data_IF_492572152072
#
_entry.id   IF_492572152072
#
_cell.length_a   1.000
_cell.length_b   1.000
_cell.length_c   1.000
_cell.angle_alpha   90.00
_cell.angle_beta   90.00
_cell.angle_gamma   90.00
#
_symmetry.space_group_name_H-M   'P 1'
#
loop_
_entity.id
_entity.type
_entity.pdbx_description
1 polymer ?
2 polymer ?
3 branched ?
4 water ?
#
# COMPACT_ATOMS: atom_id res chain seq x y z
N UNK A 1 -13.02 -3.50 20.64
CA UNK A 1 -11.57 -3.85 20.56
C UNK A 1 -11.40 -5.22 19.90
N UNK A 2 -12.26 -5.53 18.92
CA UNK A 2 -12.09 -6.74 18.13
C UNK A 2 -10.92 -6.55 17.18
N UNK A 3 -9.95 -7.48 17.23
CA UNK A 3 -8.76 -7.35 16.41
C UNK A 3 -8.26 -8.72 16.00
N UNK A 4 -7.70 -8.76 14.79
CA UNK A 4 -7.14 -9.98 14.21
C UNK A 4 -5.74 -9.64 13.70
N UNK A 5 -4.72 -10.17 14.36
CA UNK A 5 -3.33 -9.85 14.07
C UNK A 5 -2.69 -11.06 13.40
N UNK A 6 -2.24 -10.87 12.16
CA UNK A 6 -1.69 -11.96 11.37
C UNK A 6 -0.17 -12.02 11.45
N UNK A 7 0.38 -13.17 11.03
CA UNK A 7 1.82 -13.37 10.99
C UNK A 7 2.46 -12.41 10.01
N UNK A 8 3.80 -12.49 9.85
CA UNK A 8 4.51 -11.57 8.99
C UNK A 8 4.66 -12.09 7.57
N UNK A 9 5.15 -11.22 6.70
CA UNK A 9 5.33 -11.56 5.30
C UNK A 9 6.41 -12.62 5.14
N UNK A 10 6.31 -13.39 4.06
CA UNK A 10 7.21 -14.51 3.84
C UNK A 10 7.54 -14.66 2.36
N UNK A 11 8.72 -15.19 2.09
CA UNK A 11 9.15 -15.57 0.75
C UNK A 11 9.33 -17.09 0.74
N UNK A 12 8.74 -17.75 -0.25
CA UNK A 12 8.80 -19.20 -0.34
C UNK A 12 9.11 -19.62 -1.77
N UNK A 13 9.90 -20.67 -1.92
CA UNK A 13 10.19 -21.11 -3.26
C UNK A 13 9.01 -21.86 -3.85
N UNK A 14 8.94 -21.93 -5.18
CA UNK A 14 7.96 -22.80 -5.80
C UNK A 14 8.04 -24.21 -5.23
N UNK A 15 6.89 -24.85 -5.08
CA UNK A 15 6.81 -26.17 -4.50
C UNK A 15 6.74 -26.21 -3.00
N UNK A 16 7.09 -25.12 -2.32
CA UNK A 16 7.15 -25.11 -0.87
C UNK A 16 5.76 -24.92 -0.29
N UNK A 17 5.68 -24.78 1.03
CA UNK A 17 4.43 -24.59 1.74
C UNK A 17 4.61 -23.44 2.73
N UNK A 18 3.49 -22.78 3.05
CA UNK A 18 3.49 -21.65 3.98
C UNK A 18 2.31 -21.81 4.94
N UNK A 19 2.53 -21.45 6.21
CA UNK A 19 1.51 -21.48 7.24
C UNK A 19 1.41 -20.09 7.87
N UNK A 20 0.25 -19.44 7.68
CA UNK A 20 0.00 -18.09 8.15
C UNK A 20 -0.92 -18.15 9.37
N UNK A 21 -0.69 -17.23 10.32
CA UNK A 21 -1.42 -17.20 11.58
C UNK A 21 -2.31 -15.96 11.65
N UNK A 22 -3.31 -16.04 12.53
CA UNK A 22 -4.32 -15.00 12.72
C UNK A 22 -4.78 -15.07 14.17
N UNK A 23 -4.14 -14.28 15.03
CA UNK A 23 -4.45 -14.24 16.46
C UNK A 23 -5.61 -13.29 16.67
N UNK A 24 -6.69 -13.79 17.24
CA UNK A 24 -7.89 -13.00 17.45
C UNK A 24 -7.96 -12.52 18.89
N UNK A 25 -8.60 -11.36 19.09
CA UNK A 25 -8.74 -10.75 20.39
C UNK A 25 -10.00 -9.90 20.39
N UNK A 26 -10.57 -9.73 21.58
CA UNK A 26 -11.74 -8.89 21.73
C UNK A 26 -13.08 -9.58 21.53
N UNK A 27 -13.09 -10.89 21.38
CA UNK A 27 -14.34 -11.64 21.28
C UNK A 27 -14.04 -13.09 21.66
N UNK A 28 -15.08 -13.91 21.64
CA UNK A 28 -14.93 -15.34 21.90
C UNK A 28 -14.55 -16.03 20.60
N UNK A 29 -13.28 -16.41 20.48
CA UNK A 29 -12.77 -16.98 19.23
C UNK A 29 -13.64 -18.11 18.72
N UNK A 30 -14.20 -18.91 19.62
CA UNK A 30 -14.93 -20.11 19.22
C UNK A 30 -16.36 -19.83 18.77
N UNK A 31 -16.88 -18.64 18.99
CA UNK A 31 -18.26 -18.34 18.67
C UNK A 31 -18.51 -17.74 17.32
N UNK A 32 -17.46 -17.46 16.54
CA UNK A 32 -17.59 -16.80 15.24
C UNK A 32 -16.73 -17.53 14.22
N UNK A 33 -17.29 -17.78 13.04
CA UNK A 33 -16.54 -18.42 11.97
C UNK A 33 -15.33 -17.56 11.58
N UNK A 34 -14.28 -18.21 11.11
CA UNK A 34 -13.12 -17.50 10.57
C UNK A 34 -12.88 -17.94 9.13
N UNK A 35 -12.96 -17.00 8.20
CA UNK A 35 -12.71 -17.22 6.78
C UNK A 35 -11.33 -16.71 6.40
N UNK A 36 -10.86 -17.17 5.24
CA UNK A 36 -9.60 -16.71 4.65
C UNK A 36 -9.87 -16.30 3.22
N UNK A 37 -9.42 -15.09 2.87
CA UNK A 37 -9.59 -14.51 1.54
C UNK A 37 -8.21 -14.02 1.11
N UNK A 38 -7.92 -14.12 -0.20
CA UNK A 38 -6.63 -13.71 -0.70
C UNK A 38 -6.77 -12.72 -1.85
N UNK A 39 -5.73 -11.92 -2.03
CA UNK A 39 -5.72 -10.88 -3.06
C UNK A 39 -4.37 -10.91 -3.76
N UNK A 40 -4.36 -11.37 -5.00
CA UNK A 40 -3.16 -11.31 -5.82
C UNK A 40 -2.82 -9.84 -6.10
N UNK A 41 -1.56 -9.56 -6.44
CA UNK A 41 -1.17 -8.16 -6.69
C UNK A 41 -2.00 -7.53 -7.79
N UNK A 42 -2.69 -6.44 -7.46
CA UNK A 42 -3.49 -5.70 -8.41
C UNK A 42 -4.86 -6.28 -8.71
N UNK A 43 -5.09 -7.54 -8.36
CA UNK A 43 -6.34 -8.21 -8.65
C UNK A 43 -7.27 -8.10 -7.44
N UNK A 44 -8.46 -8.69 -7.56
CA UNK A 44 -9.48 -8.59 -6.55
C UNK A 44 -9.39 -9.66 -5.49
N UNK A 45 -10.51 -9.90 -4.81
CA UNK A 45 -10.56 -10.76 -3.64
C UNK A 45 -11.11 -12.14 -3.98
N UNK A 46 -10.53 -13.17 -3.35
CA UNK A 46 -10.87 -14.54 -3.66
C UNK A 46 -11.05 -15.34 -2.38
N UNK A 47 -12.26 -15.83 -2.14
CA UNK A 47 -12.52 -16.62 -0.94
C UNK A 47 -11.81 -17.97 -1.03
N UNK A 48 -11.22 -18.39 0.08
CA UNK A 48 -10.45 -19.61 0.15
C UNK A 48 -11.12 -20.70 0.97
N UNK A 49 -11.69 -20.35 2.12
CA UNK A 49 -12.35 -21.33 2.97
C UNK A 49 -12.72 -20.72 4.29
N UNK A 50 -13.40 -21.53 5.11
CA UNK A 50 -13.70 -21.15 6.48
C UNK A 50 -13.42 -22.31 7.43
N UNK A 51 -13.24 -21.94 8.71
CA UNK A 51 -13.08 -22.87 9.82
C UNK A 51 -14.01 -22.43 10.94
N UNK A 52 -14.66 -23.42 11.57
CA UNK A 52 -15.39 -23.27 12.81
C UNK A 52 -14.38 -23.40 13.94
N UNK A 53 -13.93 -22.31 14.54
CA UNK A 53 -12.91 -22.42 15.60
C UNK A 53 -13.34 -23.25 16.80
N UNK A 54 -14.60 -23.65 16.87
CA UNK A 54 -15.10 -24.42 18.01
C UNK A 54 -15.07 -25.93 17.73
N UNK A 55 -15.59 -26.35 16.58
CA UNK A 55 -15.61 -27.77 16.23
C UNK A 55 -14.36 -28.21 15.48
N UNK A 56 -13.60 -27.29 14.90
CA UNK A 56 -12.53 -27.64 14.01
C UNK A 56 -12.95 -27.89 12.58
N UNK A 57 -14.25 -27.88 12.31
CA UNK A 57 -14.71 -28.11 10.95
C UNK A 57 -14.22 -27.04 9.98
N UNK A 58 -14.15 -27.45 8.72
CA UNK A 58 -13.63 -26.60 7.65
C UNK A 58 -14.46 -26.80 6.38
N UNK A 59 -14.46 -25.78 5.53
CA UNK A 59 -14.99 -25.88 4.18
C UNK A 59 -14.09 -25.03 3.29
N UNK A 60 -13.40 -25.66 2.36
CA UNK A 60 -12.51 -24.98 1.44
C UNK A 60 -13.19 -24.82 0.09
N UNK A 61 -12.56 -24.02 -0.77
CA UNK A 61 -13.04 -23.81 -2.13
C UNK A 61 -12.37 -24.81 -3.06
N UNK A 62 -13.10 -25.19 -4.11
CA UNK A 62 -12.62 -26.25 -4.99
C UNK A 62 -11.24 -25.93 -5.53
N UNK A 63 -10.99 -24.67 -5.86
CA UNK A 63 -9.69 -24.29 -6.40
C UNK A 63 -8.56 -24.76 -5.48
N UNK A 64 -8.80 -24.72 -4.17
CA UNK A 64 -7.78 -25.04 -3.18
C UNK A 64 -8.01 -26.39 -2.51
N UNK A 65 -9.10 -27.08 -2.81
CA UNK A 65 -9.34 -28.38 -2.21
C UNK A 65 -8.17 -29.30 -2.51
N UNK A 66 -7.55 -29.83 -1.46
CA UNK A 66 -6.43 -30.73 -1.58
C UNK A 66 -5.08 -30.07 -1.42
N UNK A 67 -5.04 -28.75 -1.28
CA UNK A 67 -3.80 -28.01 -1.15
C UNK A 67 -3.79 -27.06 0.02
N UNK A 68 -4.93 -26.82 0.67
CA UNK A 68 -5.03 -25.91 1.79
C UNK A 68 -5.44 -26.68 3.03
N UNK A 69 -5.09 -26.13 4.20
CA UNK A 69 -5.46 -26.73 5.47
C UNK A 69 -5.62 -25.63 6.49
N UNK A 70 -6.82 -25.47 7.04
CA UNK A 70 -7.10 -24.43 8.03
C UNK A 70 -7.28 -25.08 9.39
N UNK A 71 -6.48 -24.63 10.35
CA UNK A 71 -6.45 -25.19 11.70
C UNK A 71 -6.74 -24.06 12.69
N UNK A 72 -6.89 -24.42 13.97
CA UNK A 72 -6.97 -23.40 15.00
C UNK A 72 -6.40 -23.98 16.30
N UNK A 73 -5.95 -23.07 17.16
CA UNK A 73 -5.50 -23.38 18.52
C UNK A 73 -6.29 -22.45 19.43
N UNK A 74 -7.32 -23.01 20.09
CA UNK A 74 -8.24 -22.20 20.89
C UNK A 74 -7.61 -21.70 22.17
N UNK A 75 -6.48 -22.27 22.59
CA UNK A 75 -5.83 -21.82 23.81
C UNK A 75 -5.14 -20.48 23.60
N UNK A 76 -4.58 -20.27 22.41
CA UNK A 76 -4.00 -18.99 22.03
C UNK A 76 -4.94 -18.22 21.09
N UNK A 77 -6.23 -18.59 21.06
CA UNK A 77 -7.23 -17.99 20.17
C UNK A 77 -6.65 -17.66 18.81
N UNK A 78 -5.88 -18.58 18.23
CA UNK A 78 -5.24 -18.33 16.95
C UNK A 78 -5.82 -19.26 15.89
N UNK A 79 -5.84 -18.77 14.65
CA UNK A 79 -6.25 -19.55 13.49
C UNK A 79 -5.09 -19.65 12.52
N UNK A 80 -5.06 -20.73 11.73
CA UNK A 80 -3.96 -21.01 10.84
C UNK A 80 -4.48 -21.40 9.46
N UNK A 81 -3.71 -21.05 8.43
CA UNK A 81 -3.95 -21.51 7.07
C UNK A 81 -2.63 -21.93 6.45
N UNK A 82 -2.54 -23.18 6.02
CA UNK A 82 -1.35 -23.73 5.39
C UNK A 82 -1.66 -24.06 3.95
N UNK A 83 -1.01 -23.37 3.02
CA UNK A 83 -1.09 -23.64 1.59
C UNK A 83 0.20 -24.30 1.15
N UNK A 84 0.09 -25.44 0.48
CA UNK A 84 1.20 -26.27 0.06
C UNK A 84 1.36 -26.22 -1.46
N UNK A 85 2.42 -26.86 -1.94
CA UNK A 85 2.76 -26.92 -3.37
C UNK A 85 2.61 -25.54 -4.02
N UNK A 86 3.31 -24.58 -3.44
CA UNK A 86 3.13 -23.19 -3.83
C UNK A 86 3.59 -22.95 -5.26
N UNK A 87 2.83 -22.13 -5.98
CA UNK A 87 3.10 -21.71 -7.35
C UNK A 87 3.13 -20.19 -7.40
N UNK A 88 3.66 -19.66 -8.51
CA UNK A 88 3.73 -18.22 -8.66
C UNK A 88 2.35 -17.59 -8.58
N UNK A 89 1.35 -18.23 -9.15
CA UNK A 89 -0.03 -17.74 -9.07
C UNK A 89 -0.49 -17.49 -7.64
N UNK A 90 0.24 -18.01 -6.66
CA UNK A 90 -0.14 -17.87 -5.26
C UNK A 90 0.58 -16.74 -4.55
N UNK A 91 1.41 -15.97 -5.25
CA UNK A 91 1.95 -14.74 -4.66
C UNK A 91 0.80 -13.79 -4.44
N UNK A 92 0.56 -13.42 -3.18
CA UNK A 92 -0.62 -12.62 -2.88
C UNK A 92 -0.65 -12.29 -1.40
N UNK A 93 -1.57 -11.41 -1.02
CA UNK A 93 -1.80 -11.06 0.36
C UNK A 93 -2.94 -11.92 0.89
N UNK A 94 -2.67 -12.68 1.94
CA UNK A 94 -3.66 -13.57 2.55
C UNK A 94 -4.20 -12.93 3.81
N UNK A 95 -5.52 -12.70 3.83
CA UNK A 95 -6.24 -12.08 4.92
C UNK A 95 -7.10 -13.13 5.64
N UNK A 96 -7.20 -13.00 6.97
CA UNK A 96 -8.21 -13.70 7.75
C UNK A 96 -9.34 -12.74 8.10
N UNK A 97 -10.56 -13.26 8.15
CA UNK A 97 -11.73 -12.41 8.33
C UNK A 97 -12.75 -13.12 9.21
N UNK A 98 -13.15 -12.46 10.29
CA UNK A 98 -14.27 -12.93 11.09
C UNK A 98 -15.57 -12.75 10.32
N UNK A 99 -16.51 -13.67 10.55
CA UNK A 99 -17.85 -13.58 9.99
C UNK A 99 -18.85 -13.45 11.14
N UNK A 100 -19.97 -12.78 10.86
CA UNK A 100 -21.04 -12.61 11.83
C UNK A 100 -22.37 -12.95 11.16
N UNK A 101 -23.42 -13.06 11.99
CA UNK A 101 -24.75 -13.44 11.54
C UNK A 101 -24.77 -14.86 10.97
N UNK A 102 -25.94 -15.48 10.90
CA UNK A 102 -26.11 -16.78 10.27
C UNK A 102 -26.86 -16.72 8.96
N UNK A 103 -27.64 -15.65 8.71
CA UNK A 103 -28.35 -15.49 7.45
C UNK A 103 -27.52 -14.64 6.49
N UNK A 104 -27.46 -13.33 6.73
CA UNK A 104 -26.62 -12.48 5.90
C UNK A 104 -25.23 -12.44 6.51
N UNK A 105 -24.52 -13.56 6.41
CA UNK A 105 -23.12 -13.61 6.80
C UNK A 105 -22.36 -12.47 6.14
N UNK A 106 -21.59 -11.74 6.95
CA UNK A 106 -20.78 -10.64 6.45
C UNK A 106 -19.47 -10.59 7.23
N UNK A 107 -18.37 -10.39 6.51
CA UNK A 107 -17.04 -10.35 7.10
C UNK A 107 -16.83 -8.96 7.71
N UNK A 108 -17.12 -8.85 9.01
CA UNK A 108 -17.17 -7.55 9.68
C UNK A 108 -15.82 -7.10 10.23
N UNK A 109 -14.92 -8.02 10.52
CA UNK A 109 -13.58 -7.68 10.98
C UNK A 109 -12.58 -8.46 10.14
N UNK A 110 -11.65 -7.73 9.53
CA UNK A 110 -10.61 -8.32 8.70
C UNK A 110 -9.26 -8.17 9.37
N UNK A 111 -8.30 -8.97 8.93
CA UNK A 111 -6.95 -8.90 9.43
C UNK A 111 -6.14 -7.82 8.71
N UNK A 112 -4.84 -7.82 9.01
CA UNK A 112 -3.92 -6.88 8.40
C UNK A 112 -3.36 -7.37 7.08
N UNK A 113 -3.44 -8.68 6.83
CA UNK A 113 -2.86 -9.29 5.66
C UNK A 113 -1.52 -9.95 5.98
N UNK A 114 -1.12 -10.86 5.10
CA UNK A 114 0.20 -11.50 5.20
C UNK A 114 0.64 -11.75 3.75
N UNK A 115 1.62 -10.98 3.30
CA UNK A 115 2.13 -11.15 1.95
C UNK A 115 2.93 -12.44 1.87
N UNK A 116 2.64 -13.25 0.86
CA UNK A 116 3.42 -14.44 0.54
C UNK A 116 3.92 -14.24 -0.89
N UNK A 117 5.25 -14.20 -1.04
CA UNK A 117 5.90 -14.02 -2.33
C UNK A 117 6.52 -15.36 -2.72
N UNK A 118 6.01 -15.96 -3.78
CA UNK A 118 6.56 -17.20 -4.31
C UNK A 118 7.57 -16.83 -5.38
N UNK A 119 8.86 -16.97 -5.06
CA UNK A 119 9.92 -16.55 -5.95
C UNK A 119 11.12 -17.49 -5.75
N UNK A 120 12.16 -17.25 -6.55
CA UNK A 120 13.42 -17.97 -6.41
C UNK A 120 14.41 -17.25 -5.52
N UNK A 121 14.10 -16.02 -5.12
CA UNK A 121 15.01 -15.23 -4.31
C UNK A 121 15.07 -15.68 -2.87
N UNK A 122 15.91 -14.99 -2.13
CA UNK A 122 16.10 -15.23 -0.70
C UNK A 122 15.71 -13.97 0.06
N UNK A 123 15.33 -14.16 1.32
CA UNK A 123 14.90 -13.04 2.16
C UNK A 123 16.11 -12.28 2.67
N UNK A 124 15.92 -10.96 2.85
CA UNK A 124 16.96 -10.10 3.37
C UNK A 124 16.33 -8.91 4.07
N UNK A 125 16.93 -8.50 5.18
CA UNK A 125 16.54 -7.27 5.83
C UNK A 125 17.07 -6.08 5.03
N UNK A 126 16.45 -4.91 5.18
CA UNK A 126 16.88 -3.74 4.40
C UNK A 126 18.16 -3.13 4.93
N UNK A 127 18.85 -2.41 4.04
CA UNK A 127 19.94 -1.53 4.43
C UNK A 127 19.52 -0.09 4.19
N UNK A 128 19.65 0.75 5.22
CA UNK A 128 19.16 2.12 5.18
C UNK A 128 20.32 3.07 4.90
N UNK A 129 20.08 4.03 3.99
CA UNK A 129 21.04 5.06 3.66
C UNK A 129 20.30 6.40 3.68
N UNK A 130 20.87 7.43 4.29
CA UNK A 130 20.17 8.71 4.39
C UNK A 130 20.25 9.50 3.10
N UNK A 131 19.30 10.43 2.97
CA UNK A 131 19.20 11.30 1.81
C UNK A 131 19.04 12.73 2.30
N UNK A 132 20.06 13.56 2.08
CA UNK A 132 20.04 14.98 2.43
C UNK A 132 20.07 15.78 1.14
N UNK A 133 19.28 16.84 1.09
CA UNK A 133 19.11 17.62 -0.13
C UNK A 133 20.18 18.70 -0.22
N UNK A 134 20.57 18.99 -1.47
CA UNK A 134 21.68 19.91 -1.78
C UNK A 134 21.27 20.70 -3.02
N UNK A 135 20.62 21.85 -2.78
CA UNK A 135 20.08 22.67 -3.86
C UNK A 135 21.09 23.73 -4.29
N UNK A 136 20.91 24.21 -5.52
CA UNK A 136 21.72 25.30 -6.07
C UNK A 136 21.24 26.68 -5.60
N UNK A 137 20.10 26.77 -4.90
CA UNK A 137 19.58 28.04 -4.43
C UNK A 137 18.66 27.85 -3.23
N UNK A 138 19.18 27.41 -2.09
CA UNK A 138 18.30 27.11 -0.95
C UNK A 138 17.59 28.35 -0.44
N UNK A 139 16.28 28.23 -0.24
CA UNK A 139 15.42 29.33 0.21
C UNK A 139 15.01 29.08 1.65
N UNK A 140 15.29 30.07 2.52
CA UNK A 140 15.05 29.88 3.94
C UNK A 140 13.58 29.61 4.24
N UNK A 141 12.68 30.36 3.60
CA UNK A 141 11.25 30.23 3.86
C UNK A 141 10.65 28.97 3.27
N UNK A 142 11.41 28.19 2.51
CA UNK A 142 10.91 26.94 1.96
C UNK A 142 11.11 25.81 2.95
N UNK A 143 10.27 24.78 2.83
CA UNK A 143 10.35 23.63 3.70
C UNK A 143 11.61 22.82 3.37
N UNK A 144 12.07 22.06 4.36
CA UNK A 144 13.30 21.28 4.24
C UNK A 144 12.93 19.81 4.06
N UNK A 145 13.45 19.19 3.01
CA UNK A 145 13.12 17.82 2.68
C UNK A 145 14.29 16.91 3.02
N UNK A 146 14.02 15.86 3.80
CA UNK A 146 15.02 14.84 4.07
C UNK A 146 14.38 13.49 3.77
N UNK A 147 15.24 12.48 3.58
CA UNK A 147 14.74 11.20 3.11
C UNK A 147 15.56 10.02 3.55
N UNK A 148 15.01 8.84 3.27
CA UNK A 148 15.60 7.57 3.65
C UNK A 148 15.46 6.61 2.49
N UNK A 149 16.52 5.86 2.20
CA UNK A 149 16.56 4.90 1.10
C UNK A 149 16.82 3.52 1.68
N UNK A 150 15.86 2.61 1.49
CA UNK A 150 15.99 1.23 1.91
C UNK A 150 16.34 0.39 0.69
N UNK A 151 17.32 -0.50 0.84
CA UNK A 151 17.76 -1.29 -0.30
C UNK A 151 17.98 -2.75 0.09
N UNK A 152 17.89 -3.60 -0.94
CA UNK A 152 18.09 -5.05 -0.84
C UNK A 152 17.29 -5.66 0.31
N UNK A 153 15.96 -5.58 0.17
CA UNK A 153 15.06 -6.22 1.11
C UNK A 153 14.03 -7.05 0.35
N UNK A 154 13.72 -8.23 0.89
CA UNK A 154 12.72 -9.15 0.34
C UNK A 154 12.14 -9.90 1.52
N UNK A 155 10.80 -10.01 1.64
CA UNK A 155 9.76 -9.54 0.72
C UNK A 155 9.47 -8.05 0.83
N UNK A 156 8.76 -7.49 -0.15
CA UNK A 156 8.36 -6.09 -0.09
C UNK A 156 7.27 -5.91 0.96
N UNK A 157 7.67 -5.97 2.25
CA UNK A 157 6.77 -5.72 3.36
C UNK A 157 7.51 -4.82 4.36
N UNK A 158 7.82 -3.61 3.91
CA UNK A 158 8.57 -2.64 4.71
C UNK A 158 7.60 -1.56 5.17
N UNK A 159 7.87 -1.04 6.37
CA UNK A 159 7.10 0.08 6.92
C UNK A 159 8.07 1.13 7.42
N UNK A 160 8.11 2.27 6.73
CA UNK A 160 8.94 3.41 7.12
C UNK A 160 8.22 4.21 8.21
N UNK A 161 8.86 4.38 9.36
CA UNK A 161 8.41 5.27 10.41
C UNK A 161 9.52 6.29 10.66
N UNK A 162 9.14 7.49 11.09
CA UNK A 162 10.10 8.54 11.35
C UNK A 162 9.87 9.09 12.76
N UNK A 163 10.94 9.56 13.38
CA UNK A 163 10.83 10.15 14.71
C UNK A 163 11.79 11.32 14.84
N UNK A 164 11.34 12.33 15.57
CA UNK A 164 12.18 13.48 15.86
C UNK A 164 13.32 13.08 16.80
N UNK A 165 14.31 13.96 16.90
CA UNK A 165 15.41 13.74 17.84
C UNK A 165 14.94 13.79 19.28
N UNK A 166 13.81 14.45 19.54
CA UNK A 166 13.23 14.43 20.88
C UNK A 166 12.31 13.21 21.10
N UNK A 167 12.43 12.22 20.21
CA UNK A 167 11.77 10.92 20.32
C UNK A 167 10.35 10.95 19.78
N UNK A 168 9.63 12.07 19.91
CA UNK A 168 8.26 12.14 19.43
C UNK A 168 8.16 11.72 17.98
N UNK A 169 6.95 11.38 17.52
CA UNK A 169 6.74 10.84 16.19
C UNK A 169 6.58 11.96 15.17
N UNK A 170 6.91 11.65 13.91
CA UNK A 170 6.76 12.59 12.81
C UNK A 170 5.60 12.10 11.95
N UNK A 171 4.52 12.88 11.93
CA UNK A 171 3.32 12.54 11.16
C UNK A 171 3.37 13.09 9.75
N UNK A 172 4.55 13.10 9.13
CA UNK A 172 4.70 13.57 7.76
C UNK A 172 5.32 12.46 6.91
N UNK A 173 4.78 11.25 7.02
CA UNK A 173 5.34 10.10 6.33
C UNK A 173 4.83 10.07 4.89
N UNK A 174 5.73 10.36 3.95
CA UNK A 174 5.45 10.27 2.52
C UNK A 174 6.03 8.95 2.02
N UNK A 175 5.16 8.05 1.56
CA UNK A 175 5.59 6.72 1.21
C UNK A 175 5.39 6.34 -0.25
N UNK A 176 6.43 5.80 -0.87
CA UNK A 176 6.42 5.47 -2.28
C UNK A 176 6.47 3.96 -2.48
N UNK A 177 5.80 3.45 -3.51
CA UNK A 177 5.91 2.02 -3.83
C UNK A 177 7.37 1.59 -3.90
N UNK A 178 7.61 0.36 -3.45
CA UNK A 178 8.93 -0.22 -3.62
C UNK A 178 9.20 -0.46 -5.11
N UNK A 179 10.45 -0.75 -5.42
CA UNK A 179 10.91 -1.01 -6.78
C UNK A 179 11.77 -2.26 -6.73
N UNK A 180 11.47 -3.21 -7.60
CA UNK A 180 12.22 -4.46 -7.67
C UNK A 180 13.39 -4.30 -8.65
N UNK A 181 14.58 -4.69 -8.22
CA UNK A 181 15.72 -4.71 -9.13
C UNK A 181 16.73 -5.68 -8.55
N UNK A 182 17.10 -6.70 -9.32
CA UNK A 182 18.06 -7.69 -8.86
C UNK A 182 17.50 -8.65 -7.83
N UNK A 183 16.22 -8.98 -7.94
CA UNK A 183 15.59 -9.90 -7.02
C UNK A 183 15.29 -9.34 -5.64
N UNK A 184 15.73 -8.12 -5.35
CA UNK A 184 15.47 -7.47 -4.08
C UNK A 184 14.87 -6.10 -4.35
N UNK A 185 14.19 -5.58 -3.33
CA UNK A 185 13.45 -4.33 -3.47
C UNK A 185 14.20 -3.15 -2.85
N UNK A 186 13.78 -1.96 -3.27
CA UNK A 186 14.31 -0.69 -2.77
C UNK A 186 13.16 0.28 -2.64
N UNK A 187 13.14 1.04 -1.55
CA UNK A 187 12.06 1.98 -1.27
C UNK A 187 12.64 3.31 -0.80
N UNK A 188 11.81 4.35 -0.89
CA UNK A 188 12.21 5.68 -0.51
C UNK A 188 11.12 6.30 0.35
N UNK A 189 11.51 6.90 1.48
CA UNK A 189 10.60 7.69 2.29
C UNK A 189 11.12 9.11 2.35
N UNK A 190 10.19 10.05 2.58
CA UNK A 190 10.50 11.46 2.59
C UNK A 190 9.71 12.12 3.71
N UNK A 191 10.37 13.05 4.42
CA UNK A 191 9.69 13.92 5.36
C UNK A 191 10.01 15.36 4.98
N UNK A 192 8.96 16.18 4.93
CA UNK A 192 9.08 17.62 4.72
C UNK A 192 8.89 18.30 6.07
N UNK A 193 9.91 18.93 6.55
CA UNK A 193 9.86 19.64 7.83
C UNK A 193 9.60 21.11 7.59
N UNK A 194 8.65 21.69 8.31
CA UNK A 194 8.40 23.14 8.18
C UNK A 194 9.65 23.94 8.46
N UNK A 195 9.73 25.11 7.83
CA UNK A 195 10.85 26.00 8.07
C UNK A 195 10.78 26.60 9.47
N UNK A 196 9.57 26.92 9.94
CA UNK A 196 9.39 27.42 11.31
C UNK A 196 10.12 26.54 12.32
N UNK A 197 10.29 25.26 12.02
CA UNK A 197 10.83 24.30 12.96
C UNK A 197 12.34 24.11 12.81
N UNK A 198 12.84 24.01 11.58
CA UNK A 198 14.28 23.82 11.38
C UNK A 198 15.03 25.13 11.63
N UNK A 199 14.38 26.27 11.37
CA UNK A 199 14.98 27.56 11.70
C UNK A 199 15.08 27.72 13.21
N UNK A 200 13.93 27.73 13.89
CA UNK A 200 13.85 27.94 15.33
C UNK A 200 14.35 26.76 16.14
N UNK A 201 14.84 25.71 15.49
CA UNK A 201 15.26 24.52 16.20
C UNK A 201 16.74 24.27 16.10
N UNK A 202 17.27 23.52 17.06
CA UNK A 202 18.68 23.14 17.08
C UNK A 202 18.85 21.62 17.05
N UNK A 203 17.79 20.88 16.71
CA UNK A 203 17.93 19.47 16.44
C UNK A 203 18.75 19.27 15.16
N UNK A 204 19.70 18.34 15.21
CA UNK A 204 20.65 18.15 14.13
C UNK A 204 20.29 17.00 13.19
N UNK A 205 19.31 16.17 13.54
CA UNK A 205 18.99 15.00 12.75
C UNK A 205 17.56 14.56 13.04
N UNK A 206 17.06 13.67 12.18
CA UNK A 206 15.80 12.97 12.39
C UNK A 206 16.07 11.49 12.16
N UNK A 207 15.34 10.62 12.85
CA UNK A 207 15.64 9.20 12.77
C UNK A 207 14.62 8.52 11.86
N UNK A 208 15.14 7.84 10.83
CA UNK A 208 14.36 7.02 9.92
C UNK A 208 14.46 5.56 10.39
N UNK A 209 13.33 4.98 10.75
CA UNK A 209 13.20 3.59 11.11
C UNK A 209 12.45 2.85 10.00
N UNK A 210 12.83 1.59 9.77
CA UNK A 210 12.09 0.72 8.86
C UNK A 210 11.83 -0.60 9.55
N UNK A 211 10.62 -1.13 9.34
CA UNK A 211 10.21 -2.42 9.89
C UNK A 211 10.03 -3.39 8.72
N UNK A 212 10.79 -4.48 8.76
CA UNK A 212 10.79 -5.53 7.77
C UNK A 212 10.74 -6.86 8.50
N UNK A 213 10.04 -7.87 7.97
CA UNK A 213 9.83 -9.10 8.76
C UNK A 213 11.11 -9.86 9.04
N UNK A 214 12.23 -9.49 8.41
CA UNK A 214 13.51 -10.17 8.59
C UNK A 214 14.54 -9.28 9.27
N UNK A 215 14.09 -8.26 10.00
CA UNK A 215 14.99 -7.36 10.69
C UNK A 215 14.60 -5.91 10.63
N UNK A 216 14.41 -5.27 11.77
CA UNK A 216 14.11 -3.84 11.85
C UNK A 216 15.41 -3.05 11.88
N UNK A 217 15.41 -1.91 11.18
CA UNK A 217 16.65 -1.14 11.02
C UNK A 217 16.38 0.35 11.25
N UNK A 218 17.43 1.09 11.59
CA UNK A 218 17.32 2.51 11.88
C UNK A 218 18.53 3.25 11.33
N UNK A 219 18.34 4.54 11.06
CA UNK A 219 19.39 5.40 10.52
C UNK A 219 19.08 6.85 10.86
N UNK A 220 20.11 7.62 11.16
CA UNK A 220 19.94 9.05 11.41
C UNK A 220 20.14 9.82 10.12
N UNK A 221 19.24 10.74 9.84
CA UNK A 221 19.25 11.57 8.64
C UNK A 221 19.61 12.99 9.06
N UNK A 222 20.74 13.54 8.58
CA UNK A 222 21.12 14.90 8.98
C UNK A 222 20.07 15.91 8.57
N UNK A 223 19.91 16.93 9.41
CA UNK A 223 18.98 18.02 9.11
C UNK A 223 19.75 19.24 8.64
N UNK A 224 20.01 19.37 7.33
CA UNK A 224 20.71 20.54 6.75
C UNK A 224 20.46 21.85 7.49
N UNK B 1 -22.91 -21.45 -8.53
CA UNK B 1 -22.04 -20.31 -8.15
C UNK B 1 -22.55 -19.02 -8.76
N UNK B 2 -22.76 -18.02 -7.92
CA UNK B 2 -23.34 -16.75 -8.33
C UNK B 2 -22.21 -15.77 -8.58
N UNK B 3 -22.23 -15.14 -9.76
CA UNK B 3 -21.21 -14.21 -10.18
C UNK B 3 -21.69 -12.78 -9.98
N UNK B 4 -20.90 -12.00 -9.25
CA UNK B 4 -21.22 -10.60 -9.01
C UNK B 4 -20.40 -9.74 -9.97
N UNK B 5 -21.06 -8.76 -10.58
CA UNK B 5 -20.43 -7.90 -11.60
C UNK B 5 -20.66 -6.45 -11.23
N UNK B 6 -19.58 -5.69 -11.06
CA UNK B 6 -19.67 -4.29 -10.67
C UNK B 6 -19.53 -3.36 -11.87
N UNK B 7 -20.21 -2.22 -11.80
CA UNK B 7 -20.27 -1.24 -12.87
C UNK B 7 -20.36 0.17 -12.28
N UNK B 8 -19.46 1.09 -12.64
CA UNK B 8 -18.34 0.98 -13.60
C UNK B 8 -17.21 0.16 -12.97
N UNK B 9 -16.11 -0.08 -13.67
CA UNK B 9 -14.94 -0.69 -13.05
C UNK B 9 -13.95 0.34 -12.54
N UNK B 10 -14.03 1.57 -13.07
CA UNK B 10 -13.25 2.71 -12.58
C UNK B 10 -14.12 3.94 -12.74
N UNK B 11 -14.19 4.77 -11.70
CA UNK B 11 -15.07 5.93 -11.66
C UNK B 11 -14.30 7.16 -11.23
N UNK B 12 -14.51 8.27 -11.93
CA UNK B 12 -13.89 9.55 -11.58
C UNK B 12 -14.96 10.50 -11.08
N UNK B 13 -14.65 11.21 -9.98
CA UNK B 13 -15.57 12.19 -9.44
C UNK B 13 -14.75 13.19 -8.62
N UNK B 14 -15.30 14.39 -8.49
CA UNK B 14 -14.72 15.43 -7.66
C UNK B 14 -15.36 15.41 -6.27
N UNK B 15 -14.68 16.02 -5.31
CA UNK B 15 -15.20 16.06 -3.95
C UNK B 15 -16.53 16.79 -3.96
N UNK B 16 -17.53 16.20 -3.28
CA UNK B 16 -18.84 16.80 -3.18
C UNK B 16 -19.85 16.27 -4.18
N UNK B 17 -19.45 15.36 -5.05
CA UNK B 17 -20.37 14.76 -5.99
C UNK B 17 -21.05 13.55 -5.37
N UNK B 18 -22.20 13.20 -5.95
CA UNK B 18 -22.85 11.94 -5.63
C UNK B 18 -22.20 10.85 -6.47
N UNK B 19 -21.75 9.78 -5.83
CA UNK B 19 -21.14 8.64 -6.49
C UNK B 19 -22.10 7.46 -6.37
N UNK B 20 -22.35 6.77 -7.48
CA UNK B 20 -23.22 5.60 -7.46
C UNK B 20 -22.50 4.45 -8.17
N UNK B 21 -22.12 3.45 -7.39
CA UNK B 21 -21.51 2.21 -7.87
C UNK B 21 -22.60 1.16 -7.91
N UNK B 22 -22.60 0.33 -8.95
CA UNK B 22 -23.61 -0.68 -9.18
C UNK B 22 -23.00 -2.06 -9.05
N UNK B 23 -23.77 -2.98 -8.48
CA UNK B 23 -23.40 -4.39 -8.38
C UNK B 23 -24.59 -5.19 -8.89
N UNK B 24 -24.37 -6.04 -9.88
CA UNK B 24 -25.42 -6.88 -10.43
C UNK B 24 -25.06 -8.34 -10.19
N UNK B 25 -26.09 -9.15 -9.98
CA UNK B 25 -25.94 -10.57 -9.72
C UNK B 25 -26.37 -11.37 -10.95
N UNK B 26 -25.72 -12.51 -11.15
CA UNK B 26 -26.10 -13.41 -12.22
C UNK B 26 -27.49 -13.99 -12.00
N UNK B 27 -27.90 -14.15 -10.74
CA UNK B 27 -29.23 -14.63 -10.39
C UNK B 27 -29.62 -14.02 -9.05
N UNK B 28 -30.92 -14.01 -8.77
CA UNK B 28 -31.43 -13.36 -7.57
C UNK B 28 -30.68 -13.77 -6.32
N UNK B 29 -30.31 -12.78 -5.50
CA UNK B 29 -29.66 -13.04 -4.21
C UNK B 29 -30.38 -12.28 -3.11
N UNK B 30 -31.63 -11.89 -3.35
CA UNK B 30 -32.50 -11.19 -2.39
C UNK B 30 -31.73 -10.01 -1.80
N UNK B 31 -31.63 -9.88 -0.48
CA UNK B 31 -30.94 -8.78 0.17
C UNK B 31 -29.59 -9.22 0.73
N UNK B 32 -29.08 -10.35 0.26
CA UNK B 32 -27.86 -10.98 0.80
C UNK B 32 -26.60 -10.43 0.15
N UNK B 33 -26.46 -9.10 0.14
CA UNK B 33 -25.30 -8.44 -0.44
C UNK B 33 -24.66 -7.52 0.60
N UNK B 34 -23.34 -7.58 0.69
CA UNK B 34 -22.54 -6.72 1.54
C UNK B 34 -21.56 -5.91 0.70
N UNK B 35 -21.26 -4.70 1.16
CA UNK B 35 -20.37 -3.76 0.47
C UNK B 35 -19.17 -3.47 1.35
N UNK B 36 -17.96 -3.64 0.79
CA UNK B 36 -16.69 -3.38 1.47
C UNK B 36 -15.87 -2.33 0.75
N UNK B 37 -14.99 -1.67 1.52
CA UNK B 37 -14.10 -0.61 1.04
C UNK B 37 -12.66 -0.98 1.37
N UNK B 38 -11.77 -0.95 0.38
CA UNK B 38 -10.36 -1.25 0.59
C UNK B 38 -9.54 -0.02 0.20
N UNK B 39 -8.88 0.60 1.18
CA UNK B 39 -8.00 1.70 0.86
C UNK B 39 -6.60 1.18 0.54
N UNK B 40 -5.88 1.84 -0.37
CA UNK B 40 -4.58 1.32 -0.82
C UNK B 40 -3.68 0.81 0.31
N UNK B 41 -3.23 -0.43 0.19
CA UNK B 41 -2.32 -0.99 1.17
C UNK B 41 -2.93 -1.41 2.48
N UNK B 42 -4.27 -1.39 2.58
CA UNK B 42 -4.96 -1.76 3.80
C UNK B 42 -5.95 -2.88 3.50
N UNK B 43 -6.50 -3.46 4.56
CA UNK B 43 -7.43 -4.56 4.44
C UNK B 43 -8.85 -4.05 4.18
N UNK B 44 -9.68 -4.86 3.55
CA UNK B 44 -11.07 -4.46 3.33
C UNK B 44 -11.76 -4.14 4.65
N UNK B 45 -12.81 -3.34 4.55
CA UNK B 45 -13.59 -2.88 5.69
C UNK B 45 -15.06 -2.98 5.33
N UNK B 46 -15.86 -3.49 6.26
CA UNK B 46 -17.29 -3.61 6.01
C UNK B 46 -17.94 -2.24 6.09
N UNK B 47 -18.53 -1.78 4.99
CA UNK B 47 -19.33 -0.57 4.97
C UNK B 47 -20.82 -0.87 5.14
N UNK B 48 -21.37 -1.76 4.30
CA UNK B 48 -22.80 -2.05 4.30
C UNK B 48 -22.98 -3.56 4.41
N UNK B 49 -23.96 -3.99 5.20
CA UNK B 49 -24.33 -5.40 5.27
C UNK B 49 -25.84 -5.53 5.08
N UNK B 50 -26.25 -6.64 4.48
CA UNK B 50 -27.67 -6.87 4.20
C UNK B 50 -28.23 -5.84 3.24
N UNK B 51 -27.38 -5.35 2.34
CA UNK B 51 -27.78 -4.47 1.24
C UNK B 51 -27.96 -3.02 1.65
N UNK B 52 -28.61 -2.77 2.78
CA UNK B 52 -28.99 -1.41 3.14
C UNK B 52 -28.63 -1.03 4.57
N UNK B 53 -27.91 -1.87 5.30
CA UNK B 53 -27.62 -1.63 6.71
C UNK B 53 -26.18 -1.17 6.86
N UNK B 54 -26.00 -0.02 7.51
CA UNK B 54 -24.71 0.61 7.68
C UNK B 54 -24.03 0.06 8.93
N UNK B 55 -22.79 -0.39 8.79
CA UNK B 55 -22.03 -0.87 9.93
C UNK B 55 -21.71 0.30 10.86
N UNK B 56 -22.01 0.14 12.14
CA UNK B 56 -21.74 1.17 13.13
C UNK B 56 -20.35 1.77 12.91
N UNK B 57 -20.27 3.10 12.99
CA UNK B 57 -19.03 3.80 12.82
C UNK B 57 -18.68 4.17 11.40
N UNK B 58 -19.43 3.67 10.42
CA UNK B 58 -19.22 4.09 9.03
C UNK B 58 -19.94 5.42 8.79
N UNK B 59 -19.29 6.38 8.13
CA UNK B 59 -19.97 7.64 7.81
C UNK B 59 -21.33 7.39 7.16
N UNK B 60 -22.27 8.30 7.44
CA UNK B 60 -23.62 8.20 6.91
C UNK B 60 -23.73 8.59 5.44
N UNK B 61 -22.71 9.23 4.86
CA UNK B 61 -22.74 9.51 3.43
C UNK B 61 -22.80 8.22 2.61
N UNK B 62 -22.40 7.09 3.19
CA UNK B 62 -22.51 5.81 2.51
C UNK B 62 -23.92 5.25 2.70
N UNK B 63 -24.47 4.69 1.62
CA UNK B 63 -25.83 4.17 1.64
C UNK B 63 -25.92 3.00 0.68
N UNK B 64 -26.70 1.99 1.06
CA UNK B 64 -26.93 0.83 0.23
C UNK B 64 -28.37 0.77 -0.22
N UNK B 65 -28.59 0.30 -1.44
CA UNK B 65 -29.92 0.14 -1.99
C UNK B 65 -29.92 -1.13 -2.84
N UNK B 66 -31.09 -1.79 -2.89
CA UNK B 66 -31.21 -2.91 -3.80
C UNK B 66 -31.84 -4.16 -3.25
N UNK B 67 -32.28 -5.03 -4.17
CA UNK B 67 -32.89 -6.30 -3.85
C UNK B 67 -32.95 -7.10 -5.14
N UNK B 68 -32.63 -8.39 -5.04
CA UNK B 68 -32.78 -9.26 -6.19
C UNK B 68 -31.53 -9.39 -7.02
N UNK B 69 -31.44 -8.61 -8.09
CA UNK B 69 -30.29 -8.66 -8.99
C UNK B 69 -29.48 -7.39 -9.03
N UNK B 70 -30.11 -6.22 -8.94
CA UNK B 70 -29.42 -4.94 -9.09
C UNK B 70 -29.31 -4.25 -7.75
N UNK B 71 -28.09 -3.90 -7.35
CA UNK B 71 -27.78 -3.28 -6.08
C UNK B 71 -26.91 -2.05 -6.35
N UNK B 72 -26.94 -1.10 -5.40
CA UNK B 72 -26.26 0.18 -5.61
C UNK B 72 -25.72 0.72 -4.30
N UNK B 73 -24.42 1.00 -4.28
CA UNK B 73 -23.79 1.79 -3.23
C UNK B 73 -23.77 3.25 -3.65
N UNK B 74 -24.10 4.14 -2.72
CA UNK B 74 -24.16 5.57 -3.00
C UNK B 74 -23.41 6.35 -1.94
N UNK B 75 -22.52 7.22 -2.40
CA UNK B 75 -21.83 8.19 -1.56
C UNK B 75 -22.44 9.55 -1.86
N UNK B 76 -23.14 10.11 -0.87
CA UNK B 76 -23.87 11.36 -1.10
C UNK B 76 -22.94 12.49 -1.51
N UNK B 77 -21.87 12.70 -0.74
CA UNK B 77 -20.94 13.81 -1.00
C UNK B 77 -19.53 13.27 -0.87
N UNK B 78 -18.97 12.79 -1.98
CA UNK B 78 -17.61 12.27 -1.99
C UNK B 78 -16.67 13.20 -1.24
N UNK B 79 -15.76 12.59 -0.48
CA UNK B 79 -14.76 13.30 0.29
C UNK B 79 -13.39 12.70 0.01
N UNK B 80 -12.33 13.49 0.17
CA UNK B 80 -11.00 13.02 -0.31
C UNK B 80 -10.59 11.68 0.25
N UNK B 81 -11.06 11.33 1.44
CA UNK B 81 -10.68 10.09 2.09
C UNK B 81 -11.47 8.88 1.59
N UNK B 82 -12.45 9.09 0.72
CA UNK B 82 -13.20 7.99 0.13
C UNK B 82 -12.49 7.37 -1.07
N UNK B 83 -11.30 7.85 -1.40
CA UNK B 83 -10.45 7.16 -2.37
C UNK B 83 -10.25 5.71 -1.94
N UNK B 84 -10.63 4.78 -2.82
CA UNK B 84 -10.49 3.36 -2.53
C UNK B 84 -11.04 2.49 -3.64
N UNK B 85 -10.86 1.19 -3.52
CA UNK B 85 -11.56 0.21 -4.35
C UNK B 85 -12.72 -0.36 -3.53
N UNK B 86 -13.93 -0.29 -4.09
CA UNK B 86 -15.12 -0.80 -3.43
C UNK B 86 -15.54 -2.12 -4.06
N UNK B 87 -15.89 -3.09 -3.20
CA UNK B 87 -16.23 -4.45 -3.63
C UNK B 87 -17.58 -4.85 -3.09
N UNK B 88 -18.40 -5.51 -3.91
CA UNK B 88 -19.62 -6.11 -3.41
C UNK B 88 -19.45 -7.62 -3.27
N UNK B 89 -20.26 -8.20 -2.39
CA UNK B 89 -20.13 -9.60 -1.99
C UNK B 89 -21.50 -10.19 -1.75
N UNK B 90 -21.72 -11.41 -2.24
CA UNK B 90 -22.97 -12.11 -2.04
C UNK B 90 -22.78 -13.21 -1.01
N UNK B 91 -23.74 -13.33 -0.09
CA UNK B 91 -23.75 -14.38 0.91
C UNK B 91 -25.01 -15.22 0.79
N UNK B 92 -25.59 -15.30 -0.40
CA UNK B 92 -26.85 -16.02 -0.63
C UNK B 92 -26.61 -17.48 -0.98
N UNK B 93 -25.79 -17.73 -2.01
CA UNK B 93 -25.44 -19.09 -2.43
C UNK B 93 -24.01 -19.36 -1.97
N UNK B 94 -23.87 -19.83 -0.74
CA UNK B 94 -22.59 -20.14 -0.15
C UNK B 94 -22.50 -21.63 0.14
N UNK B 95 -21.34 -22.26 -0.09
CA UNK B 95 -20.13 -21.75 -0.76
C UNK B 95 -20.31 -21.79 -2.27
N UNK B 96 -19.48 -21.09 -3.04
CA UNK B 96 -18.40 -20.20 -2.60
C UNK B 96 -18.89 -18.79 -2.31
N UNK B 97 -18.29 -18.10 -1.35
CA UNK B 97 -18.52 -16.67 -1.20
C UNK B 97 -17.84 -15.95 -2.35
N UNK B 98 -18.59 -15.11 -3.06
CA UNK B 98 -18.11 -14.48 -4.27
C UNK B 98 -18.15 -12.97 -4.15
N UNK B 99 -17.11 -12.33 -4.70
CA UNK B 99 -16.95 -10.88 -4.69
C UNK B 99 -17.08 -10.34 -6.11
N UNK B 100 -17.40 -9.06 -6.21
CA UNK B 100 -17.32 -8.37 -7.49
C UNK B 100 -15.87 -8.05 -7.86
N UNK B 101 -15.67 -7.63 -9.11
CA UNK B 101 -14.32 -7.42 -9.58
C UNK B 101 -13.66 -6.19 -8.96
N UNK B 102 -14.45 -5.27 -8.41
CA UNK B 102 -13.93 -4.08 -7.78
C UNK B 102 -14.10 -2.83 -8.61
N UNK B 103 -14.52 -1.72 -7.98
CA UNK B 103 -14.66 -0.42 -8.63
C UNK B 103 -13.65 0.54 -8.00
N UNK B 104 -12.66 0.97 -8.78
CA UNK B 104 -11.69 1.94 -8.28
C UNK B 104 -12.23 3.35 -8.44
N UNK B 105 -12.24 4.10 -7.35
CA UNK B 105 -12.72 5.48 -7.36
C UNK B 105 -11.50 6.41 -7.44
N UNK B 106 -11.48 7.27 -8.47
CA UNK B 106 -10.41 8.22 -8.69
C UNK B 106 -10.93 9.63 -8.47
N UNK B 107 -10.28 10.37 -7.56
CA UNK B 107 -10.73 11.71 -7.19
C UNK B 107 -10.13 12.73 -8.13
N UNK B 108 -10.99 13.57 -8.73
CA UNK B 108 -10.55 14.58 -9.67
C UNK B 108 -10.48 15.94 -8.99
N UNK B 109 -9.41 16.69 -9.27
CA UNK B 109 -9.13 17.94 -8.59
C UNK B 109 -8.54 18.93 -9.59
N UNK B 110 -8.25 20.13 -9.11
CA UNK B 110 -7.60 21.13 -9.93
C UNK B 110 -6.11 20.83 -10.08
N UNK B 111 -5.48 21.49 -11.06
CA UNK B 111 -4.06 21.28 -11.30
C UNK B 111 -3.25 21.74 -10.10
N UNK B 112 -2.21 20.99 -9.78
CA UNK B 112 -1.29 21.31 -8.69
C UNK B 112 0.13 21.04 -9.15
N UNK B 113 1.01 22.00 -8.94
CA UNK B 113 2.33 21.81 -9.53
C UNK B 113 3.25 21.06 -8.57
N UNK B 114 4.11 20.21 -9.11
CA UNK B 114 5.02 19.44 -8.24
C UNK B 114 6.04 20.35 -7.57
N UNK B 115 6.55 19.87 -6.44
CA UNK B 115 7.73 20.44 -5.81
C UNK B 115 8.88 19.45 -6.00
N UNK B 116 10.01 19.93 -6.54
CA UNK B 116 11.10 19.06 -6.96
C UNK B 116 12.27 19.17 -6.00
N UNK B 117 12.86 18.02 -5.66
CA UNK B 117 14.03 17.95 -4.78
C UNK B 117 15.01 16.92 -5.33
N UNK B 118 16.25 17.32 -5.53
CA UNK B 118 17.31 16.38 -5.92
C UNK B 118 18.12 16.04 -4.68
N UNK B 119 18.53 14.77 -4.58
CA UNK B 119 19.26 14.25 -3.43
C UNK B 119 20.47 13.50 -3.95
N UNK B 120 21.68 13.87 -3.55
CA UNK B 120 22.86 13.17 -4.05
C UNK B 120 23.10 11.89 -3.26
N UNK B 121 23.89 10.97 -3.82
CA UNK B 121 24.21 9.75 -3.08
C UNK B 121 24.90 10.08 -1.76
N UNK B 122 24.65 9.24 -0.76
CA UNK B 122 25.29 9.38 0.53
C UNK B 122 26.72 8.85 0.47
N UNK B 123 27.57 9.39 1.35
CA UNK B 123 28.95 8.92 1.40
C UNK B 123 29.01 7.44 1.77
N UNK B 124 28.19 7.02 2.74
CA UNK B 124 28.13 5.60 3.12
C UNK B 124 27.81 4.73 1.91
N UNK B 125 26.67 5.00 1.28
CA UNK B 125 26.29 4.23 0.10
C UNK B 125 27.38 4.26 -0.95
N UNK B 126 28.06 5.40 -1.10
CA UNK B 126 29.16 5.47 -2.05
C UNK B 126 30.26 4.49 -1.67
N UNK B 127 30.50 4.31 -0.37
CA UNK B 127 31.47 3.32 0.06
C UNK B 127 30.98 1.90 -0.19
N UNK B 128 29.68 1.72 -0.44
CA UNK B 128 29.22 0.39 -0.82
C UNK B 128 29.54 0.01 -2.27
N UNK B 129 30.08 0.93 -3.08
CA UNK B 129 30.33 0.66 -4.48
C UNK B 129 29.20 1.03 -5.42
N UNK B 130 28.09 1.53 -4.88
CA UNK B 130 26.93 1.94 -5.65
C UNK B 130 26.64 3.41 -5.36
N UNK B 131 25.88 4.04 -6.28
CA UNK B 131 25.59 5.46 -6.15
C UNK B 131 24.17 5.69 -6.69
N UNK B 132 23.24 6.01 -5.79
CA UNK B 132 21.86 6.27 -6.15
C UNK B 132 21.55 7.75 -5.96
N UNK B 133 21.12 8.40 -7.04
CA UNK B 133 20.75 9.81 -7.04
C UNK B 133 19.24 9.88 -7.12
N UNK B 134 18.61 10.56 -6.17
CA UNK B 134 17.15 10.56 -6.07
C UNK B 134 16.60 11.90 -6.53
N UNK B 135 15.41 11.87 -7.12
CA UNK B 135 14.68 13.09 -7.50
C UNK B 135 13.23 12.88 -7.10
N UNK B 136 12.73 13.76 -6.23
CA UNK B 136 11.40 13.65 -5.67
C UNK B 136 10.51 14.76 -6.22
N UNK B 137 9.34 14.37 -6.73
CA UNK B 137 8.27 15.28 -7.11
C UNK B 137 7.16 15.13 -6.07
N UNK B 138 6.72 16.26 -5.50
CA UNK B 138 5.81 16.22 -4.37
C UNK B 138 4.51 16.95 -4.66
N UNK B 139 3.41 16.29 -4.27
CA UNK B 139 2.04 16.78 -4.32
C UNK B 139 1.69 17.47 -5.62
N UNK B 140 1.50 16.69 -6.67
CA UNK B 140 1.11 17.24 -7.96
C UNK B 140 -0.15 16.54 -8.46
N UNK B 141 -0.83 17.22 -9.41
CA UNK B 141 -1.99 16.68 -10.09
C UNK B 141 -2.15 17.41 -11.40
N UNK B 142 -2.44 16.72 -12.51
CA UNK B 142 -2.68 15.27 -12.64
C UNK B 142 -1.45 14.41 -12.46
N UNK B 143 -1.64 13.10 -12.60
CA UNK B 143 -0.58 12.12 -12.36
C UNK B 143 0.51 12.17 -13.42
N UNK B 144 0.24 12.75 -14.57
CA UNK B 144 1.17 12.65 -15.69
C UNK B 144 2.33 13.63 -15.50
N UNK B 145 3.54 13.08 -15.41
CA UNK B 145 4.75 13.86 -15.20
C UNK B 145 5.92 13.15 -15.88
N UNK B 146 6.98 13.91 -16.15
CA UNK B 146 8.15 13.38 -16.84
C UNK B 146 9.39 13.82 -16.08
N UNK B 147 10.21 12.84 -15.68
CA UNK B 147 11.48 13.10 -14.99
C UNK B 147 12.60 12.66 -15.92
N UNK B 148 13.44 13.59 -16.33
CA UNK B 148 14.55 13.30 -17.22
C UNK B 148 15.86 13.65 -16.52
N UNK B 149 16.72 12.65 -16.36
CA UNK B 149 17.99 12.81 -15.69
C UNK B 149 19.07 13.22 -16.69
N UNK B 150 19.94 14.14 -16.27
CA UNK B 150 21.03 14.64 -17.11
C UNK B 150 22.30 14.73 -16.29
N UNK B 151 23.30 13.94 -16.68
CA UNK B 151 24.63 13.98 -16.08
C UNK B 151 25.55 14.70 -17.05
N UNK B 152 26.04 15.89 -16.66
CA UNK B 152 26.86 16.71 -17.55
C UNK B 152 26.09 17.04 -18.82
N UNK B 153 24.83 17.45 -18.65
CA UNK B 153 23.92 17.70 -19.76
C UNK B 153 23.92 16.53 -20.75
N UNK B 154 23.89 15.32 -20.21
CA UNK B 154 23.84 14.10 -21.01
C UNK B 154 22.57 13.35 -20.61
N UNK B 155 21.58 13.35 -21.50
CA UNK B 155 20.33 12.67 -21.21
C UNK B 155 20.58 11.20 -20.91
N UNK B 156 20.13 10.75 -19.75
CA UNK B 156 20.40 9.40 -19.25
C UNK B 156 19.19 8.49 -19.51
N UNK B 157 19.47 7.32 -20.08
CA UNK B 157 18.43 6.37 -20.46
C UNK B 157 18.86 4.96 -20.12
N UNK B 158 18.00 4.23 -19.42
CA UNK B 158 18.24 2.85 -19.06
C UNK B 158 18.77 2.62 -17.67
N UNK B 159 18.83 3.66 -16.85
CA UNK B 159 19.44 3.60 -15.53
C UNK B 159 18.55 4.19 -14.45
N UNK B 160 17.36 4.67 -14.79
CA UNK B 160 16.47 5.35 -13.87
C UNK B 160 15.21 4.52 -13.64
N UNK B 161 14.81 4.42 -12.38
CA UNK B 161 13.58 3.75 -11.98
C UNK B 161 12.67 4.75 -11.29
N UNK B 162 11.39 4.71 -11.62
CA UNK B 162 10.42 5.64 -11.06
C UNK B 162 9.38 4.89 -10.25
N UNK B 163 8.64 5.63 -9.44
CA UNK B 163 7.63 5.04 -8.55
C UNK B 163 6.69 6.17 -8.16
N UNK B 164 5.44 6.06 -8.58
CA UNK B 164 4.42 7.06 -8.28
C UNK B 164 3.57 6.54 -7.14
N UNK B 165 3.08 7.45 -6.31
CA UNK B 165 2.25 7.07 -5.18
C UNK B 165 0.80 6.97 -5.64
N UNK B 166 -0.08 6.67 -4.70
CA UNK B 166 -1.52 6.73 -4.90
C UNK B 166 -2.03 8.06 -4.37
N UNK B 167 -3.20 8.48 -4.85
CA UNK B 167 -3.74 9.76 -4.45
C UNK B 167 -3.75 9.92 -2.95
N UNK B 168 -3.30 11.07 -2.48
CA UNK B 168 -3.37 11.40 -1.07
C UNK B 168 -4.82 11.43 -0.61
N UNK B 169 -5.02 11.13 0.68
CA UNK B 169 -6.35 11.03 1.27
C UNK B 169 -6.90 12.36 1.75
N UNK B 170 -6.17 13.45 1.57
CA UNK B 170 -6.60 14.77 2.00
C UNK B 170 -6.61 15.79 0.88
N UNK B 171 -5.60 15.80 0.02
CA UNK B 171 -5.54 16.70 -1.11
C UNK B 171 -5.65 16.00 -2.46
N UNK B 172 -5.68 14.68 -2.49
CA UNK B 172 -5.90 13.90 -3.70
C UNK B 172 -4.79 14.04 -4.72
N UNK B 173 -3.58 14.40 -4.27
CA UNK B 173 -2.46 14.61 -5.17
C UNK B 173 -1.56 13.38 -5.23
N UNK B 174 -0.63 13.42 -6.17
CA UNK B 174 0.34 12.35 -6.36
C UNK B 174 1.74 12.85 -5.96
N UNK B 175 2.63 11.89 -5.70
CA UNK B 175 4.05 12.16 -5.56
C UNK B 175 4.81 11.07 -6.29
N UNK B 176 6.04 11.37 -6.70
CA UNK B 176 6.83 10.49 -7.53
C UNK B 176 8.28 10.51 -7.06
N UNK B 177 8.96 9.38 -7.24
CA UNK B 177 10.33 9.21 -6.81
C UNK B 177 11.10 8.52 -7.92
N UNK B 178 11.92 9.28 -8.65
CA UNK B 178 12.82 8.70 -9.65
C UNK B 178 14.19 8.51 -9.02
N UNK B 179 14.90 7.45 -9.45
CA UNK B 179 16.20 7.15 -8.89
C UNK B 179 17.14 6.71 -10.01
N UNK B 180 18.24 7.44 -10.15
CA UNK B 180 19.32 7.09 -11.06
C UNK B 180 20.32 6.23 -10.31
N UNK B 181 20.86 5.23 -11.00
CA UNK B 181 21.79 4.27 -10.40
C UNK B 181 23.06 4.19 -11.24
N UNK B 182 24.18 4.62 -10.66
CA UNK B 182 25.48 4.48 -11.26
C UNK B 182 26.37 3.72 -10.28
N UNK B 183 27.47 3.17 -10.79
CA UNK B 183 28.46 2.59 -9.90
C UNK B 183 29.31 3.71 -9.31
N UNK B 184 29.73 3.53 -8.05
CA UNK B 184 30.54 4.56 -7.38
C UNK B 184 31.54 5.16 -8.35
N UNK B 185 32.24 4.30 -9.10
CA UNK B 185 33.15 4.78 -10.13
C UNK B 185 32.44 5.72 -11.08
N UNK B 186 31.46 5.21 -11.81
CA UNK B 186 30.76 6.01 -12.81
C UNK B 186 30.26 7.33 -12.20
N UNK B 187 29.80 7.29 -10.95
CA UNK B 187 29.34 8.51 -10.32
C UNK B 187 30.49 9.48 -10.07
N UNK B 188 31.68 8.97 -9.77
CA UNK B 188 32.84 9.82 -9.51
C UNK B 188 33.54 10.27 -10.80
N UNK B 189 32.97 9.97 -11.97
CA UNK B 189 33.55 10.34 -13.24
C UNK B 189 32.94 11.59 -13.86
N UNK B 190 31.78 12.02 -13.37
CA UNK B 190 31.06 13.17 -13.92
C UNK B 190 30.86 14.21 -12.82
N UNK B 191 30.41 15.39 -13.23
CA UNK B 191 30.37 16.55 -12.34
C UNK B 191 28.95 16.95 -11.98
N UNK B 192 28.18 17.47 -12.93
CA UNK B 192 26.85 18.01 -12.64
C UNK B 192 25.81 16.91 -12.82
N UNK B 193 24.87 16.82 -11.87
CA UNK B 193 23.77 15.88 -11.93
C UNK B 193 22.47 16.65 -11.76
N UNK B 194 21.52 16.45 -12.67
CA UNK B 194 20.28 17.20 -12.62
C UNK B 194 19.09 16.33 -13.03
N UNK B 195 17.91 16.71 -12.54
CA UNK B 195 16.66 16.18 -13.06
C UNK B 195 15.78 17.34 -13.52
N UNK B 196 15.18 17.15 -14.71
CA UNK B 196 14.24 18.09 -15.30
C UNK B 196 12.85 17.49 -15.21
N UNK B 197 11.93 18.21 -14.57
CA UNK B 197 10.57 17.76 -14.34
C UNK B 197 9.65 18.53 -15.28
N UNK B 198 8.79 17.77 -15.96
CA UNK B 198 7.78 18.30 -16.86
C UNK B 198 6.41 17.91 -16.32
N UNK B 199 5.54 18.92 -16.16
CA UNK B 199 4.21 18.74 -15.60
C UNK B 199 3.39 19.98 -15.96
N UNK B 200 2.11 19.77 -16.23
CA UNK B 200 1.32 20.87 -16.78
C UNK B 200 0.99 21.94 -15.74
N UNK B 201 1.43 21.78 -14.49
CA UNK B 201 1.33 22.85 -13.52
C UNK B 201 2.54 23.77 -13.58
N UNK B 202 3.59 23.29 -14.22
CA UNK B 202 4.77 24.09 -14.50
C UNK B 202 4.60 24.76 -15.85
N UNK B 203 4.74 26.09 -15.89
CA UNK B 203 4.64 26.81 -17.15
C UNK B 203 5.80 26.49 -18.08
N UNK B 204 6.88 25.93 -17.55
CA UNK B 204 7.99 25.40 -18.34
C UNK B 204 8.73 24.37 -17.50
N UNK B 205 9.47 23.46 -18.13
CA UNK B 205 10.17 22.42 -17.35
C UNK B 205 11.08 23.02 -16.31
N UNK B 206 11.18 22.33 -15.17
CA UNK B 206 11.88 22.81 -14.00
C UNK B 206 13.04 21.85 -13.74
N UNK B 207 14.26 22.35 -13.80
CA UNK B 207 15.45 21.56 -13.55
C UNK B 207 16.01 21.88 -12.17
N UNK B 208 16.41 20.84 -11.45
CA UNK B 208 17.11 20.99 -10.18
C UNK B 208 18.35 20.10 -10.21
N UNK B 209 19.46 20.62 -9.68
CA UNK B 209 20.76 20.01 -9.89
C UNK B 209 21.66 20.15 -8.67
N UNK B 210 22.74 19.37 -8.70
CA UNK B 210 23.80 19.44 -7.71
C UNK B 210 25.12 19.06 -8.38
N UNK B 211 26.22 19.48 -7.76
CA UNK B 211 27.56 19.23 -8.27
C UNK B 211 28.24 18.19 -7.38
N UNK B 212 28.85 17.19 -8.02
CA UNK B 212 29.44 16.08 -7.29
C UNK B 212 30.42 16.58 -6.23
N UNK B 213 30.18 16.17 -4.99
CA UNK B 213 31.07 16.52 -3.90
C UNK B 213 31.09 17.98 -3.51
N UNK B 214 30.41 18.84 -4.25
CA UNK B 214 30.23 20.22 -3.81
C UNK B 214 29.06 20.30 -2.84
N UNK B 215 28.78 19.20 -2.14
CA UNK B 215 27.68 19.16 -1.18
C UNK B 215 28.23 18.78 0.20
#
# INVERSE_FOLDING_TARGET
QVQLVQSGAEVKKPGASVKVSCKASGYTFTGYYMHWVRQAPGQGLEWMGWINPNSGGTNYAQKFQGRVTMTRDTSISTAYMELSRLRSDDTAVYYCARAQWLVVTNFDYWGQGTLVTVSSGSASAPTLFPLVSCENSPSDTSSVAVGCLAQDFLPDSITFSWKYKNNSDISSTRGFPSVLRGGKYAATSQVLLPSKDVMQGTDEHVVCKVQHPNGNKEKNVPLPV
DIQMTQSPSSLSASVGDRVTITCRASQSISSYLNWYQQKPGKAPKLLIYAASSLQSGVPSRFSGSGSGTDFTLTISSLQPEDFATYYCQQSYSTPPWTFGQGTKLEIKRTVAAPSVFIFPPSDEQLKSGTASVVCLLNNFYPREAKVQWKVDNALQSGNSQESVTEQDSKDSTYSLSSTLTLSKADYEKHKVYACEVTHQGLSSPVTKSFNRGEC
#
